data_IF_454932685489
#
_entry.id   IF_454932685489
#
_cell.length_a   1.000
_cell.length_b   1.000
_cell.length_c   1.000
_cell.angle_alpha   90.00
_cell.angle_beta   90.00
_cell.angle_gamma   90.00
#
_symmetry.space_group_name_H-M   'P 1'
#
loop_
_entity.id
_entity.type
_entity.pdbx_description
1 polymer ?
#
# COMPACT_ATOMS: atom_id res chain seq x y z
N UNK A 1 -3.85 25.77 -57.55
CA UNK A 1 -4.77 25.26 -58.30
C UNK A 1 -5.06 23.63 -58.13
N UNK A 2 -6.26 23.23 -56.77
CA UNK A 2 -5.89 21.86 -56.10
C UNK A 2 -6.59 21.11 -56.77
N UNK A 3 -5.78 19.62 -56.36
CA UNK A 3 -6.57 18.64 -56.37
C UNK A 3 -6.72 17.76 -55.00
N UNK A 4 -7.45 17.99 -53.65
CA UNK A 4 -8.88 16.80 -54.03
C UNK A 4 -8.43 15.69 -52.81
N UNK A 5 -9.54 15.58 -52.36
CA UNK A 5 -9.55 14.60 -51.41
C UNK A 5 -8.92 14.12 -49.70
N UNK A 6 -9.58 14.76 -48.83
CA UNK A 6 -10.71 13.89 -47.85
C UNK A 6 -10.16 12.58 -47.88
N UNK A 7 -9.68 12.53 -46.46
CA UNK A 7 -10.21 11.47 -45.32
C UNK A 7 -9.37 11.48 -44.28
N UNK A 8 -9.13 12.62 -43.62
CA UNK A 8 -8.70 13.11 -41.95
C UNK A 8 -9.48 11.39 -41.21
N UNK A 9 -9.27 10.47 -41.43
CA UNK A 9 -9.60 9.38 -39.98
C UNK A 9 -9.36 9.97 -38.46
N UNK A 10 -10.04 10.47 -38.17
CA UNK A 10 -9.69 11.18 -36.97
C UNK A 10 -9.77 9.48 -35.79
N UNK A 11 -9.02 9.17 -35.45
CA UNK A 11 -9.00 8.40 -34.55
C UNK A 11 -8.88 8.97 -32.96
N UNK A 12 -10.23 9.13 -32.64
CA UNK A 12 -10.47 9.00 -31.15
C UNK A 12 -10.21 7.69 -30.52
N UNK A 13 -8.79 7.91 -30.04
CA UNK A 13 -8.43 7.22 -28.85
C UNK A 13 -9.63 7.34 -27.72
N UNK A 14 -10.37 6.30 -27.45
CA UNK A 14 -11.09 7.18 -26.08
C UNK A 14 -10.09 6.74 -25.41
N UNK A 15 -9.34 7.52 -24.80
CA UNK A 15 -8.11 7.18 -23.38
C UNK A 15 -9.93 6.85 -22.31
N UNK A 16 -9.69 5.61 -21.87
CA UNK A 16 -10.61 5.18 -20.77
C UNK A 16 -9.99 6.05 -19.68
N UNK A 17 -11.10 6.62 -19.20
CA UNK A 17 -10.33 7.47 -17.97
C UNK A 17 -10.25 6.08 -16.90
N UNK A 18 -8.95 6.25 -16.33
CA UNK A 18 -8.33 5.40 -15.39
C UNK A 18 -8.52 5.93 -13.90
N UNK A 19 -10.01 5.77 -13.92
CA UNK A 19 -10.58 5.78 -12.27
C UNK A 19 -9.69 4.45 -11.82
N UNK A 20 -8.91 4.58 -10.80
CA UNK A 20 -8.19 3.50 -10.10
C UNK A 20 -9.25 2.05 -9.82
N UNK A 21 -9.18 0.82 -10.77
CA UNK A 21 -10.24 -0.15 -10.52
C UNK A 21 -9.64 -0.99 -9.19
N UNK A 22 -8.80 -0.32 -8.29
CA UNK A 22 -8.97 -0.93 -6.84
C UNK A 22 -9.58 -0.18 -5.88
N UNK A 23 -9.96 1.18 -5.91
CA UNK A 23 -10.76 1.98 -4.92
C UNK A 23 -11.78 1.28 -5.25
N UNK A 24 -12.21 1.01 -6.43
CA UNK A 24 -13.56 0.32 -6.85
C UNK A 24 -13.61 -1.06 -5.95
N UNK A 25 -12.86 -1.66 -5.72
CA UNK A 25 -12.52 -3.55 -5.00
C UNK A 25 -13.29 -3.27 -3.91
N UNK A 26 -13.25 -2.10 -2.74
CA UNK A 26 -13.45 -2.37 -1.82
C UNK A 26 -14.92 -1.69 -1.82
N UNK A 27 -14.83 -0.58 -2.41
CA UNK A 27 -16.36 0.06 -2.26
C UNK A 27 -17.39 -0.60 -2.94
N UNK A 28 -17.20 -1.07 -4.45
CA UNK A 28 -17.89 -2.14 -5.34
C UNK A 28 -18.38 -3.40 -4.71
N UNK A 29 -17.74 -4.06 -3.64
CA UNK A 29 -17.93 -5.67 -3.41
C UNK A 29 -18.72 -4.77 -1.99
N UNK A 30 -18.54 -4.06 -0.78
CA UNK A 30 -19.09 -4.46 0.19
C UNK A 30 -18.17 -5.50 1.25
N UNK A 31 -16.70 -5.26 0.95
CA UNK A 31 -16.22 -6.60 1.07
C UNK A 31 -16.21 -6.42 2.91
N UNK A 32 -15.95 -7.40 3.69
CA UNK A 32 -15.85 -7.43 4.69
C UNK A 32 -13.89 -6.94 5.45
N UNK A 33 -13.75 -7.15 6.43
CA UNK A 33 -12.46 -6.76 6.83
C UNK A 33 -11.39 -7.83 6.68
N UNK A 34 -12.08 -9.29 7.16
CA UNK A 34 -11.18 -10.60 6.83
C UNK A 34 -10.71 -10.44 5.28
N UNK A 35 -11.81 -10.11 4.11
CA UNK A 35 -11.80 -10.35 3.04
C UNK A 35 -10.95 -9.37 2.02
N UNK A 36 -10.37 -8.28 3.41
CA UNK A 36 -9.52 -7.41 2.66
C UNK A 36 -8.01 -7.26 3.36
N UNK A 37 -8.43 -8.34 4.24
CA UNK A 37 -6.52 -8.59 4.64
C UNK A 37 -6.86 -10.18 4.16
N UNK A 38 -7.38 -10.58 3.06
CA UNK A 38 -6.68 -11.80 2.52
C UNK A 38 -6.55 -11.18 0.99
N UNK A 39 -7.03 -10.17 0.67
CA UNK A 39 -6.75 -9.38 -0.72
C UNK A 39 -5.09 -8.59 -0.29
N UNK A 40 -4.88 -8.30 1.01
CA UNK A 40 -3.45 -7.37 0.83
C UNK A 40 -3.10 -8.64 1.01
N UNK A 41 -2.62 -9.66 2.22
CA UNK A 41 -2.26 -10.80 1.79
C UNK A 41 -2.17 -11.51 0.28
N UNK A 42 -3.01 -11.44 -0.17
CA UNK A 42 -2.58 -11.84 -1.77
C UNK A 42 -1.34 -11.30 -2.89
N UNK A 43 -1.38 -9.83 -2.52
CA UNK A 43 -0.53 -9.12 -3.52
C UNK A 43 0.97 -9.76 -3.15
N UNK A 44 1.65 -9.37 -4.42
CA UNK A 44 2.47 -9.95 -4.71
C UNK A 44 3.95 -9.17 -3.99
N UNK A 45 3.78 -7.66 -3.61
CA UNK A 45 4.76 -6.96 -3.08
C UNK A 45 4.08 -6.11 -2.43
N UNK A 46 4.98 -5.49 -1.38
CA UNK A 46 4.70 -4.25 -0.46
C UNK A 46 3.62 -3.07 -0.95
N UNK A 47 4.03 -2.96 -2.20
CA UNK A 47 3.95 -1.70 -2.43
C UNK A 47 2.16 -1.92 -2.92
N UNK A 48 2.23 -2.87 -3.61
CA UNK A 48 0.44 -3.33 -4.57
C UNK A 48 -0.01 -3.66 -3.09
N UNK A 49 0.69 -4.19 -1.63
CA UNK A 49 -0.33 -4.18 0.03
C UNK A 49 -0.75 -3.15 0.47
N UNK A 50 0.19 -2.15 0.04
CA UNK A 50 -0.37 -0.84 1.01
C UNK A 50 -1.29 -0.35 0.03
N UNK A 51 -1.17 -0.23 -1.14
CA UNK A 51 -2.56 0.48 -2.04
C UNK A 51 -3.38 -0.21 -1.86
N UNK A 52 -3.64 -1.39 -1.17
CA UNK A 52 -4.57 -2.12 -1.29
C UNK A 52 -5.11 -1.23 0.07
N UNK A 53 -4.45 -1.49 1.46
CA UNK A 53 -4.78 -0.65 2.58
C UNK A 53 -5.14 0.90 2.31
N UNK A 54 -4.28 1.46 1.65
CA UNK A 54 -5.13 3.03 1.26
C UNK A 54 -6.27 2.94 0.54
N UNK A 55 -6.61 1.95 -0.33
CA UNK A 55 -7.90 2.53 -0.85
C UNK A 55 -9.15 1.51 -0.58
N UNK A 56 -8.75 1.15 0.92
CA UNK A 56 -10.15 0.36 1.64
C UNK A 56 -9.82 0.28 3.36
N UNK A 57 -8.92 1.58 3.25
CA UNK A 57 -8.97 2.08 5.13
C UNK A 57 -10.70 2.19 5.36
N UNK A 58 -10.73 2.31 7.19
CA UNK A 58 -11.70 2.32 7.61
C UNK A 58 -11.75 4.01 8.11
N UNK A 59 -10.19 4.43 8.35
CA UNK A 59 -9.99 5.49 9.02
C UNK A 59 -10.33 5.51 10.94
N UNK A 60 -10.27 4.16 10.94
CA UNK A 60 -10.79 3.76 12.14
C UNK A 60 -9.77 2.54 12.99
N UNK A 61 -10.26 1.63 13.73
CA UNK A 61 -10.49 0.58 14.44
C UNK A 61 -9.91 -0.42 13.69
N UNK A 62 -10.59 -0.65 12.49
CA UNK A 62 -10.06 -1.99 11.52
C UNK A 62 -9.01 -1.81 11.10
N UNK A 63 -8.17 -0.78 10.75
CA UNK A 63 -6.89 -0.26 9.98
C UNK A 63 -6.00 -0.77 10.82
N UNK A 64 -6.49 -1.32 12.02
CA UNK A 64 -5.31 -2.27 12.90
C UNK A 64 -4.69 -3.26 12.24
N UNK A 65 -6.11 -4.03 11.93
CA UNK A 65 -6.01 -5.61 11.34
C UNK A 65 -5.26 -5.33 9.87
N UNK A 66 -5.45 -4.25 9.05
CA UNK A 66 -5.20 -4.30 7.54
C UNK A 66 -4.00 -3.99 7.77
N UNK A 67 -3.25 -2.78 8.78
CA UNK A 67 -2.15 -1.99 8.72
C UNK A 67 -0.76 -3.39 8.97
N UNK A 68 -1.35 -4.24 10.14
CA UNK A 68 -0.70 -5.24 10.60
C UNK A 68 -0.51 -6.48 9.13
N UNK A 69 -1.22 -6.70 7.89
CA UNK A 69 -1.10 -7.41 6.80
C UNK A 69 -0.23 -6.92 5.96
N UNK A 70 -0.33 -5.25 6.16
CA UNK A 70 0.37 -4.89 4.86
C UNK A 70 1.96 -4.83 5.63
N UNK A 71 2.55 -4.51 7.32
CA UNK A 71 3.32 -4.55 7.82
C UNK A 71 3.77 -6.12 7.47
N UNK A 72 3.36 -7.39 8.11
CA UNK A 72 3.96 -8.24 7.33
C UNK A 72 4.34 -8.82 5.66
N UNK A 73 3.34 -8.15 5.03
CA UNK A 73 3.71 -8.39 3.81
C UNK A 73 4.86 -7.26 2.94
N UNK A 74 5.25 -6.48 3.91
CA UNK A 74 6.34 -5.34 3.27
C UNK A 74 7.94 -5.96 4.50
N UNK A 75 7.52 -6.54 5.73
CA UNK A 75 8.29 -7.57 6.26
C UNK A 75 9.50 -8.59 5.18
N UNK A 76 8.20 -9.00 4.61
CA UNK A 76 9.12 -10.35 4.16
C UNK A 76 10.30 -10.09 2.53
N UNK A 77 10.18 -9.01 2.35
CA UNK A 77 11.33 -7.99 1.92
C UNK A 77 12.71 -8.20 2.20
N UNK A 78 12.56 -7.69 4.08
CA UNK A 78 13.55 -7.21 4.33
C UNK A 78 14.23 -8.14 5.64
N UNK A 79 13.09 -8.48 6.38
CA UNK A 79 13.83 -9.05 7.63
C UNK A 79 13.89 -10.56 7.89
N UNK A 80 14.41 -11.17 7.08
CA UNK A 80 15.49 -12.02 7.12
C UNK A 80 16.96 -11.70 6.60
N UNK A 81 17.17 -10.56 5.93
CA UNK A 81 18.40 -9.85 5.22
C UNK A 81 19.22 -8.77 6.12
N UNK A 82 17.74 -8.77 7.92
CA UNK A 82 18.65 -7.40 8.40
C UNK A 82 19.76 -7.90 9.72
N UNK A 83 20.65 -7.37 9.53
CA UNK A 83 21.95 -7.75 10.94
C UNK A 83 20.79 -7.17 12.22
N UNK A 84 21.53 -7.43 13.11
CA UNK A 84 20.74 -7.25 14.77
C UNK A 84 20.28 -5.41 14.89
N UNK A 85 21.61 -4.79 14.55
CA UNK A 85 21.32 -3.37 14.29
C UNK A 85 20.42 -2.98 13.80
N UNK A 86 20.24 -3.32 12.43
CA UNK A 86 19.35 -3.02 11.41
C UNK A 86 17.74 -3.20 11.95
N UNK A 87 17.51 -4.20 12.93
CA UNK A 87 16.50 -4.97 12.96
C UNK A 87 16.23 -3.96 13.83
N UNK A 88 16.56 -3.50 15.17
CA UNK A 88 16.89 -2.97 16.09
C UNK A 88 16.92 -0.88 15.89
N UNK A 89 16.75 -0.99 14.58
CA UNK A 89 16.84 0.19 14.05
C UNK A 89 15.30 0.06 13.86
N UNK A 90 14.89 -0.37 12.77
CA UNK A 90 13.54 -0.89 12.51
C UNK A 90 12.49 -1.02 13.61
N UNK A 91 12.86 -1.65 14.56
CA UNK A 91 11.79 -1.44 16.17
C UNK A 91 11.81 -0.10 16.16
N UNK A 92 12.53 0.89 16.72
CA UNK A 92 12.57 1.81 17.31
C UNK A 92 11.69 2.76 16.14
N UNK A 93 11.78 2.92 15.35
CA UNK A 93 10.65 3.35 14.26
C UNK A 93 9.72 2.86 14.53
N UNK A 94 9.34 1.82 14.85
CA UNK A 94 8.00 1.43 14.65
C UNK A 94 8.11 1.98 16.51
N UNK A 95 8.22 1.68 17.41
CA UNK A 95 7.96 2.33 18.48
C UNK A 95 7.38 3.73 18.47
N UNK A 96 8.18 4.84 17.49
CA UNK A 96 8.03 6.03 17.33
C UNK A 96 6.36 6.12 17.00
N UNK A 97 6.53 5.04 15.97
CA UNK A 97 4.65 5.21 15.42
C UNK A 97 3.42 4.75 16.83
N UNK A 98 4.13 3.96 17.39
CA UNK A 98 3.28 3.17 18.43
C UNK A 98 2.75 4.13 19.25
N UNK A 99 3.82 5.43 20.23
CA UNK A 99 4.49 6.39 21.15
C UNK A 99 3.67 7.76 20.52
N UNK A 100 3.44 8.21 19.33
CA UNK A 100 2.83 9.04 18.64
C UNK A 100 1.64 9.42 18.96
N UNK A 101 0.64 8.43 18.49
CA UNK A 101 -0.70 8.62 19.41
C UNK A 101 -1.21 7.73 20.93
N UNK A 102 -0.36 7.70 21.61
CA UNK A 102 -0.82 6.40 22.73
C UNK A 102 -1.74 7.19 23.55
N UNK A 103 -1.64 8.70 23.98
CA UNK A 103 -2.40 9.30 24.71
C UNK A 103 -3.84 9.72 24.38
N UNK A 104 -4.21 9.46 22.56
CA UNK A 104 -5.30 10.42 22.06
C UNK A 104 -5.58 9.35 22.29
N UNK A 105 -7.41 9.81 22.70
CA UNK A 105 -9.08 8.90 22.74
C UNK A 105 -9.43 8.88 21.30
N UNK A 106 -9.96 7.79 20.75
CA UNK A 106 -10.72 7.58 19.71
C UNK A 106 -9.75 6.85 19.00
N UNK A 107 -10.77 5.99 17.89
CA UNK A 107 -10.54 5.11 17.16
C UNK A 107 -9.94 5.77 15.54
N UNK A 108 -10.04 6.90 15.33
CA UNK A 108 -9.45 7.66 14.54
C UNK A 108 -7.63 7.71 14.82
N UNK A 109 -6.95 7.58 15.78
CA UNK A 109 -5.80 7.77 16.41
C UNK A 109 -5.30 6.06 15.73
N UNK A 110 -6.05 5.16 16.04
CA UNK A 110 -5.27 4.01 16.18
C UNK A 110 -5.20 3.74 14.52
N UNK A 111 -6.12 3.88 13.81
CA UNK A 111 -6.25 4.51 12.12
C UNK A 111 -4.23 5.41 11.73
N UNK A 112 -4.19 6.12 12.34
CA UNK A 112 -3.01 6.89 12.45
C UNK A 112 -1.95 5.89 12.87
N UNK A 113 -1.85 5.34 13.55
CA UNK A 113 -1.07 4.43 14.36
C UNK A 113 -0.10 3.06 13.67
N UNK A 114 -1.43 2.55 12.79
CA UNK A 114 -1.27 1.93 11.53
C UNK A 114 -0.87 2.03 10.50
N UNK A 115 -1.30 3.20 9.81
CA UNK A 115 -0.66 3.90 8.79
C UNK A 115 0.94 4.30 9.43
N UNK A 116 1.27 4.87 10.08
CA UNK A 116 2.74 5.02 10.59
C UNK A 116 3.16 4.09 10.55
N UNK A 117 3.32 2.90 11.17
CA UNK A 117 3.50 1.56 10.93
C UNK A 117 3.64 0.92 9.51
N UNK A 118 2.48 0.78 8.97
CA UNK A 118 2.80 0.15 7.20
C UNK A 118 3.32 0.99 7.16
N UNK A 119 3.68 2.35 6.52
CA UNK A 119 4.81 3.10 5.99
C UNK A 119 5.83 2.80 6.07
N UNK A 120 6.56 2.93 8.06
CA UNK A 120 7.69 2.70 7.96
C UNK A 120 8.30 1.36 7.39
N UNK A 121 7.40 0.29 7.41
CA UNK A 121 7.63 -1.56 6.95
C UNK A 121 8.11 -0.97 5.35
N UNK A 122 6.74 -0.03 4.66
CA UNK A 122 7.07 -0.08 3.19
C UNK A 122 8.30 0.86 2.74
N UNK A 123 8.39 1.65 3.78
CA UNK A 123 9.92 2.58 3.32
C UNK A 123 11.20 1.64 3.14
N UNK A 124 11.01 0.57 4.75
CA UNK A 124 12.06 -0.48 4.66
C UNK A 124 12.08 -1.76 3.50
N UNK A 125 10.96 -1.68 3.25
CA UNK A 125 10.53 -2.90 1.75
C UNK A 125 11.34 -2.08 0.46
N UNK A 126 10.92 -0.88 0.38
CA UNK A 126 11.40 -0.17 -0.62
C UNK A 126 13.49 0.12 -0.90
N UNK A 127 13.68 -0.11 0.41
CA UNK A 127 15.21 0.35 0.01
C UNK A 127 15.89 -1.09 0.26
N UNK A 128 15.17 -2.00 0.75
CA UNK A 128 15.63 -3.77 0.51
C UNK A 128 15.69 -3.61 -0.75
N UNK A 129 14.75 -3.65 -1.66
CA UNK A 129 14.31 -4.15 -3.09
C UNK A 129 15.63 -3.45 -4.00
N UNK A 130 15.10 -1.83 -3.49
CA UNK A 130 16.40 -1.28 -4.06
C UNK A 130 18.25 -1.81 -3.87
N UNK A 131 18.80 -2.34 -2.88
CA UNK A 131 19.61 -2.52 -3.11
C UNK A 131 19.73 -4.31 -3.27
N UNK A 132 18.61 -4.98 -3.55
CA UNK A 132 18.20 -6.25 -4.07
C UNK A 132 18.58 -5.80 -5.86
N UNK A 133 18.42 -4.82 -6.43
CA UNK A 133 18.35 -4.66 -7.89
C UNK A 133 17.26 -5.52 -8.72
N UNK A 134 17.37 -5.29 -9.74
CA UNK A 134 16.01 -5.70 -10.43
C UNK A 134 16.08 -7.02 -10.58
N UNK A 135 16.69 -7.63 -10.34
CA UNK A 135 16.70 -9.67 -10.44
C UNK A 135 16.26 -10.27 -9.72
N UNK A 136 16.04 -9.68 -8.65
CA UNK A 136 15.14 -10.37 -7.53
C UNK A 136 13.73 -10.30 -7.52
N UNK A 137 13.04 -9.80 -8.82
CA UNK A 137 11.74 -10.04 -8.75
C UNK A 137 10.71 -11.02 -9.61
#
# INVERSE_FOLDING_TARGET
MLPRSCLAVLAVALSVAGTSVRAAVCMEKSMTQDEIIETINAQKGCESAMKVFQDCEYGASGDVQLGAAVEKKCEADFMSGLKSARKQAYQREMHVCDRKYRNQSGTMYRSFTAFCRAEVAQRYSQRALKAAGPKAR
#
